data_IF_210095004045
#
_entry.id   IF_210095004045
#
_cell.length_a   1.000
_cell.length_b   1.000
_cell.length_c   1.000
_cell.angle_alpha   90.00
_cell.angle_beta   90.00
_cell.angle_gamma   90.00
#
_symmetry.space_group_name_H-M   'P 1'
#
loop_
_entity.id
_entity.type
_entity.pdbx_description
1 polymer ?
#
# COMPACT_ATOMS: atom_id res chain seq x y z
N UNK A 1 13.95 -27.32 -17.42
CA UNK A 1 13.72 -26.29 -16.38
C UNK A 1 12.68 -27.10 -15.35
N UNK A 2 13.23 -27.62 -14.32
CA UNK A 2 12.35 -28.44 -13.27
C UNK A 2 10.82 -28.21 -12.89
N UNK A 3 9.55 -28.71 -13.25
CA UNK A 3 8.36 -28.40 -12.80
C UNK A 3 8.29 -28.07 -11.52
N UNK A 4 9.16 -28.58 -10.68
CA UNK A 4 9.08 -28.59 -9.19
C UNK A 4 9.88 -27.15 -8.46
N UNK A 5 10.84 -26.78 -9.49
CA UNK A 5 11.48 -25.39 -9.06
C UNK A 5 9.96 -24.10 -9.45
N UNK A 6 9.33 -24.24 -10.40
CA UNK A 6 8.34 -23.20 -10.97
C UNK A 6 6.87 -22.82 -9.75
N UNK A 7 7.06 -24.47 -9.32
CA UNK A 7 5.70 -24.66 -8.53
C UNK A 7 6.08 -23.95 -6.69
N UNK A 8 7.62 -24.25 -6.80
CA UNK A 8 7.86 -23.46 -5.27
C UNK A 8 8.06 -22.27 -5.38
N UNK A 9 8.22 -21.30 -6.20
CA UNK A 9 8.50 -19.89 -6.48
C UNK A 9 7.23 -19.26 -6.39
N UNK A 10 5.96 -20.20 -6.82
CA UNK A 10 4.65 -19.54 -6.64
C UNK A 10 4.36 -19.88 -5.23
N UNK A 11 4.20 -21.14 -4.64
CA UNK A 11 4.00 -20.98 -3.35
C UNK A 11 4.59 -19.98 -2.63
N UNK A 12 6.31 -19.68 -2.81
CA UNK A 12 6.64 -18.25 -1.98
C UNK A 12 6.03 -17.17 -2.13
N UNK A 13 5.25 -16.60 -3.36
CA UNK A 13 5.06 -15.38 -3.72
C UNK A 13 3.16 -15.45 -3.25
N UNK A 14 2.77 -16.41 -2.95
CA UNK A 14 1.67 -16.86 -2.32
C UNK A 14 1.46 -16.71 -0.87
N UNK A 15 2.76 -17.49 -0.18
CA UNK A 15 2.71 -16.74 1.15
C UNK A 15 3.00 -15.95 1.38
N UNK A 16 3.57 -14.82 0.90
CA UNK A 16 4.03 -13.38 0.87
C UNK A 16 2.88 -12.71 0.85
N UNK A 17 1.93 -13.08 0.14
CA UNK A 17 0.89 -12.75 -0.58
C UNK A 17 -0.72 -12.52 1.00
N UNK A 18 -0.08 -13.84 1.73
CA UNK A 18 -0.72 -14.19 2.93
C UNK A 18 -0.90 -13.49 3.94
N UNK A 19 0.85 -13.54 4.14
CA UNK A 19 1.44 -12.31 5.11
C UNK A 19 1.05 -10.67 4.55
N UNK A 20 0.98 -10.44 3.65
CA UNK A 20 0.60 -9.45 3.29
C UNK A 20 -0.82 -9.18 3.48
N UNK A 21 -1.90 -9.80 3.39
CA UNK A 21 -3.55 -9.67 3.98
C UNK A 21 -3.48 -9.77 5.29
N UNK A 22 -3.01 -10.60 5.99
CA UNK A 22 -2.63 -10.60 7.29
C UNK A 22 -2.47 -9.43 8.27
N UNK A 23 -1.46 -9.07 7.89
CA UNK A 23 -0.73 -7.62 7.92
C UNK A 23 -1.87 -6.64 8.50
N UNK A 24 -2.42 -6.42 7.06
CA UNK A 24 -3.62 -5.69 6.45
C UNK A 24 -4.54 -5.86 7.45
N UNK A 25 -5.33 -7.01 7.69
CA UNK A 25 -6.47 -7.49 9.02
C UNK A 25 -5.85 -6.61 9.67
N UNK A 26 -4.58 -6.79 10.07
CA UNK A 26 -4.26 -6.22 11.74
C UNK A 26 -4.99 -5.11 11.95
N UNK A 27 -4.50 -4.24 10.81
CA UNK A 27 -3.99 -2.61 11.10
C UNK A 27 -5.71 -2.09 10.79
N UNK A 28 -7.09 -2.91 9.71
CA UNK A 28 -8.12 -2.82 9.62
C UNK A 28 -8.96 -3.10 11.05
N UNK A 29 -8.30 -3.94 12.06
CA UNK A 29 -9.40 -4.41 13.08
C UNK A 29 -9.64 -2.86 13.87
N UNK A 30 -8.14 -2.05 14.13
CA UNK A 30 -8.51 -0.97 14.77
C UNK A 30 -9.52 -0.06 14.33
N UNK A 31 -9.43 -0.04 13.03
CA UNK A 31 -10.40 1.03 11.70
C UNK A 31 -11.49 0.13 12.21
N UNK A 32 -12.06 -0.88 12.28
CA UNK A 32 -12.86 -1.58 12.69
C UNK A 32 -13.93 -1.32 14.25
N UNK A 33 -13.07 -1.37 15.06
CA UNK A 33 -13.13 -1.13 16.37
C UNK A 33 -13.37 0.14 16.80
N UNK A 34 -12.86 1.14 16.13
CA UNK A 34 -13.34 2.75 16.58
C UNK A 34 -13.30 4.00 15.56
N UNK A 35 -14.66 4.51 15.77
CA UNK A 35 -14.68 5.42 14.88
C UNK A 35 -14.03 6.48 14.72
N UNK A 36 -12.98 6.80 15.84
CA UNK A 36 -11.98 7.42 16.42
C UNK A 36 -10.48 7.77 15.33
N UNK A 37 -10.72 6.08 15.26
CA UNK A 37 -9.28 6.16 14.22
C UNK A 37 -8.75 6.71 13.54
N UNK A 38 -7.48 7.58 13.00
CA UNK A 38 -7.31 8.57 12.61
C UNK A 38 -7.82 9.74 12.26
N UNK A 39 -8.96 9.87 13.68
CA UNK A 39 -9.27 11.50 13.36
C UNK A 39 -8.77 12.17 14.42
N UNK A 40 -7.28 11.61 15.00
CA UNK A 40 -6.53 12.50 16.07
C UNK A 40 -7.16 12.70 17.39
N UNK A 41 -8.76 12.44 17.77
CA UNK A 41 -9.64 12.22 18.91
C UNK A 41 -9.10 11.13 19.45
N UNK A 42 -9.02 10.98 20.86
CA UNK A 42 -8.82 10.05 22.06
C UNK A 42 -10.38 9.24 22.07
N UNK A 43 -10.04 8.08 21.65
CA UNK A 43 -11.00 7.31 21.50
C UNK A 43 -11.05 6.69 23.61
N UNK A 44 -12.38 7.03 23.97
CA UNK A 44 -12.96 6.78 25.31
C UNK A 44 -13.16 5.35 25.94
N UNK A 45 -13.20 4.26 24.55
CA UNK A 45 -13.25 3.11 24.80
C UNK A 45 -11.84 2.07 25.18
N UNK A 46 -11.03 2.82 24.47
CA UNK A 46 -9.41 2.34 24.54
C UNK A 46 -8.28 3.01 24.80
N UNK A 47 -8.80 3.99 26.09
CA UNK A 47 -7.94 4.54 26.90
C UNK A 47 -6.87 4.33 27.85
N UNK A 48 -7.34 2.87 27.59
CA UNK A 48 -6.02 2.40 29.15
C UNK A 48 -4.83 2.13 28.50
N UNK A 49 -3.46 2.35 29.12
CA UNK A 49 -1.76 2.19 29.01
C UNK A 49 -1.80 0.59 28.57
N UNK A 50 -2.52 -0.19 28.40
CA UNK A 50 -2.10 -1.23 27.32
C UNK A 50 -2.61 -1.09 25.97
N UNK A 51 -4.05 -0.44 25.73
CA UNK A 51 -4.40 -0.18 24.42
C UNK A 51 -3.17 0.61 23.45
N UNK A 52 -3.06 1.74 24.35
CA UNK A 52 -2.15 2.45 23.83
C UNK A 52 -0.51 1.90 23.02
N UNK A 53 -0.09 0.84 24.32
CA UNK A 53 0.88 0.32 24.21
C UNK A 53 0.66 -0.73 22.34
N UNK A 54 -0.44 -1.69 22.26
CA UNK A 54 -1.33 -2.30 21.36
C UNK A 54 -1.31 -1.24 20.14
N UNK A 55 -1.60 0.13 19.96
CA UNK A 55 -1.82 0.86 18.88
C UNK A 55 -0.38 0.70 18.33
N UNK A 56 0.46 2.10 19.50
CA UNK A 56 2.03 1.89 19.15
C UNK A 56 2.65 0.48 18.19
N UNK A 57 2.27 -0.64 18.90
CA UNK A 57 2.99 -1.78 18.63
C UNK A 57 2.51 -2.20 16.30
N UNK A 58 1.08 -1.64 16.91
CA UNK A 58 0.57 -2.09 15.60
C UNK A 58 0.68 -0.88 14.57
N UNK A 59 0.91 0.34 15.01
CA UNK A 59 1.83 1.20 14.34
C UNK A 59 3.11 1.25 13.58
N UNK A 60 4.11 0.84 14.27
CA UNK A 60 5.31 0.48 14.67
C UNK A 60 5.69 -0.99 13.62
N UNK A 61 4.72 -1.80 13.38
CA UNK A 61 4.99 -3.30 12.98
C UNK A 61 3.63 -3.52 11.65
N UNK A 62 2.87 -2.98 11.77
CA UNK A 62 1.63 -3.32 10.99
C UNK A 62 1.53 -2.01 9.86
N UNK A 63 1.31 -0.79 10.17
CA UNK A 63 0.60 0.05 9.48
C UNK A 63 1.54 0.58 8.39
N UNK A 64 0.94 0.65 7.72
CA UNK A 64 1.41 1.27 6.36
C UNK A 64 2.33 0.03 5.43
N UNK A 65 2.76 -0.64 5.65
CA UNK A 65 3.51 -1.88 5.68
C UNK A 65 3.47 -2.64 4.41
N UNK A 66 2.55 -3.52 4.96
CA UNK A 66 1.90 -4.40 4.38
C UNK A 66 0.59 -4.10 2.88
N UNK A 67 0.23 -2.83 2.92
CA UNK A 67 -0.21 -2.52 1.72
C UNK A 67 0.27 -2.46 1.07
N UNK A 68 1.90 -1.64 1.14
CA UNK A 68 2.75 -1.43 0.13
C UNK A 68 3.27 -2.88 -0.49
N UNK A 69 3.76 -3.92 0.62
CA UNK A 69 4.36 -5.45 0.43
C UNK A 69 3.12 -5.56 -0.58
N UNK A 70 1.89 -5.87 -0.95
CA UNK A 70 0.89 -6.41 -1.51
C UNK A 70 0.70 -5.59 -2.72
N UNK A 71 0.93 -4.52 -2.48
CA UNK A 71 0.81 -3.74 -3.99
C UNK A 71 2.35 -3.76 -4.89
N UNK A 72 3.45 -4.51 -4.35
CA UNK A 72 4.38 -4.49 -4.95
C UNK A 72 4.40 -5.93 -5.23
N UNK A 73 3.68 -6.50 -4.47
CA UNK A 73 3.24 -8.25 -4.90
C UNK A 73 1.85 -8.65 -6.03
N UNK A 74 1.11 -7.41 -6.20
CA UNK A 74 0.08 -7.19 -7.62
C UNK A 74 0.77 -7.17 -8.27
N UNK A 75 1.92 -5.71 -8.45
CA UNK A 75 2.82 -5.39 -9.79
C UNK A 75 3.71 -6.31 -10.38
N UNK A 76 4.51 -7.06 -9.09
CA UNK A 76 5.55 -8.15 -9.60
C UNK A 76 4.65 -9.30 -10.12
N UNK A 77 3.12 -9.94 -9.41
CA UNK A 77 2.46 -10.66 -10.30
C UNK A 77 2.02 -10.63 -11.24
N UNK A 78 1.89 -9.43 -12.14
CA UNK A 78 1.24 -8.30 -13.29
C UNK A 78 2.22 -9.15 -14.14
N UNK A 79 3.30 -9.24 -14.23
CA UNK A 79 4.29 -9.75 -15.12
C UNK A 79 4.41 -11.10 -15.31
N UNK A 80 4.45 -11.74 -13.78
CA UNK A 80 4.18 -13.25 -13.94
C UNK A 80 2.81 -13.69 -15.05
N UNK A 81 1.88 -12.79 -14.91
CA UNK A 81 0.47 -13.20 -16.09
C UNK A 81 0.96 -12.80 -17.25
N UNK A 82 1.86 -11.80 -17.61
CA UNK A 82 1.65 -11.24 -19.12
C UNK A 82 2.73 -12.49 -19.61
N UNK A 83 3.56 -13.41 -18.43
CA UNK A 83 5.04 -14.39 -18.96
C UNK A 83 3.65 -15.47 -19.72
N UNK A 84 2.82 -15.79 -18.88
CA UNK A 84 2.01 -16.98 -18.96
C UNK A 84 1.36 -16.69 -19.93
N UNK A 85 0.63 -15.77 -20.50
CA UNK A 85 -0.42 -15.35 -21.15
C UNK A 85 0.47 -15.30 -22.94
N UNK A 86 1.63 -14.64 -22.59
CA UNK A 86 2.69 -15.15 -24.10
C UNK A 86 2.62 -16.67 -24.15
N UNK A 87 3.15 -17.10 -23.04
CA UNK A 87 3.47 -18.74 -23.10
C UNK A 87 2.05 -19.38 -23.79
N UNK A 88 0.74 -18.94 -23.66
CA UNK A 88 -0.42 -19.76 -23.71
C UNK A 88 -1.19 -19.12 -25.69
N UNK A 89 0.15 -18.19 -25.71
CA UNK A 89 -0.66 -17.75 -27.11
C UNK A 89 -1.56 -16.76 -27.26
N UNK A 90 -2.15 -16.71 -25.93
CA UNK A 90 -3.20 -15.88 -25.89
C UNK A 90 -3.59 -14.09 -25.07
N UNK A 91 -4.21 -13.42 -25.63
CA UNK A 91 -4.05 -11.96 -25.33
C UNK A 91 -4.55 -11.56 -24.03
N UNK A 92 -3.16 -10.64 -22.92
CA UNK A 92 -2.87 -10.55 -22.07
C UNK A 92 -4.10 -9.70 -21.66
N UNK A 93 -4.19 -8.45 -22.59
CA UNK A 93 -5.27 -7.22 -21.75
C UNK A 93 -6.48 -7.55 -21.61
N UNK A 94 -7.31 -8.05 -22.41
CA UNK A 94 -8.61 -8.12 -21.84
C UNK A 94 -8.37 -9.28 -20.76
N UNK A 95 -8.01 -10.02 -20.90
CA UNK A 95 -8.19 -10.67 -19.55
C UNK A 95 -8.00 -10.33 -18.41
N UNK A 96 -6.83 -8.95 -18.22
CA UNK A 96 -6.63 -8.45 -17.30
C UNK A 96 -7.34 -7.41 -17.19
N UNK A 97 -8.28 -6.46 -17.68
CA UNK A 97 -9.30 -5.55 -18.02
C UNK A 97 -10.31 -6.34 -17.29
N UNK A 98 -10.62 -7.69 -17.66
CA UNK A 98 -11.47 -8.44 -17.01
C UNK A 98 -11.87 -8.60 -15.61
N UNK A 99 -10.68 -9.03 -15.19
CA UNK A 99 -9.94 -9.22 -13.43
C UNK A 99 -10.58 -7.71 -13.03
N UNK A 100 -9.56 -6.57 -13.49
CA UNK A 100 -10.00 -5.65 -12.98
C UNK A 100 -11.78 -4.86 -12.97
N UNK A 101 -12.06 -5.08 -14.02
CA UNK A 101 -13.72 -5.20 -13.98
C UNK A 101 -14.31 -6.15 -12.30
N UNK A 102 -14.05 -7.02 -12.44
CA UNK A 102 -14.46 -7.87 -11.27
C UNK A 102 -13.85 -7.30 -9.85
N UNK A 103 -12.56 -6.63 -10.15
CA UNK A 103 -11.81 -6.24 -8.48
C UNK A 103 -12.56 -4.76 -8.78
N UNK A 104 -12.84 -4.10 -9.13
CA UNK A 104 -13.81 -2.94 -9.19
C UNK A 104 -15.15 -3.24 -8.45
N UNK A 105 -15.86 -3.83 -8.91
CA UNK A 105 -17.33 -4.56 -8.67
C UNK A 105 -16.78 -4.92 -7.11
N UNK A 106 -15.79 -5.76 -6.56
CA UNK A 106 -16.08 -6.11 -5.66
C UNK A 106 -15.48 -5.27 -4.70
N UNK A 107 -14.64 -4.23 -4.91
CA UNK A 107 -14.36 -3.44 -4.42
C UNK A 107 -15.62 -2.41 -4.18
N UNK A 108 -16.26 -1.63 -4.93
CA UNK A 108 -17.57 -0.92 -4.67
C UNK A 108 -18.39 -1.88 -3.81
N UNK A 109 -18.64 -2.99 -4.36
CA UNK A 109 -19.67 -3.85 -2.97
C UNK A 109 -19.02 -3.72 -1.74
N UNK A 110 -17.57 -3.69 -1.45
CA UNK A 110 -17.22 -3.86 -0.36
C UNK A 110 -16.93 -2.59 0.62
N UNK A 111 -16.89 -1.67 -0.43
CA UNK A 111 -17.06 -0.38 0.36
C UNK A 111 -18.41 0.29 0.91
N UNK A 112 -19.15 0.05 -0.31
CA UNK A 112 -20.40 0.52 0.64
C UNK A 112 -21.33 -0.99 1.57
N UNK A 113 -21.01 -2.26 1.47
CA UNK A 113 -21.53 -3.15 2.06
C UNK A 113 -20.76 -3.10 3.62
N UNK A 114 -19.18 -3.13 3.48
CA UNK A 114 -18.66 -3.63 4.39
C UNK A 114 -17.61 -2.73 5.07
N UNK A 115 -17.02 -1.62 4.59
CA UNK A 115 -15.94 -0.92 4.72
C UNK A 115 -15.64 0.47 3.61
N UNK A 116 -15.61 1.27 3.87
CA UNK A 116 -15.84 2.29 3.25
C UNK A 116 -14.59 3.18 2.76
N UNK A 117 -13.35 2.35 3.99
CA UNK A 117 -12.26 2.80 3.35
C UNK A 117 -11.64 1.57 2.32
N UNK A 118 -12.14 1.33 1.62
CA UNK A 118 -11.55 0.19 0.54
C UNK A 118 -10.36 0.49 -0.47
N UNK A 119 -9.62 -0.85 -0.51
CA UNK A 119 -8.51 -0.17 -1.28
C UNK A 119 -8.38 -1.10 -2.85
N UNK A 120 -9.26 -2.19 -3.04
CA UNK A 120 -9.71 -2.67 -3.94
C UNK A 120 -10.57 -2.11 -5.19
N UNK A 121 -10.95 -1.12 -5.01
CA UNK A 121 -11.45 0.02 -6.35
C UNK A 121 -10.34 0.77 -6.66
N UNK A 122 -9.43 1.78 -5.57
CA UNK A 122 -8.04 2.04 -5.83
C UNK A 122 -7.05 1.28 -6.88
N UNK A 123 -6.74 -0.57 -6.78
CA UNK A 123 -6.30 -1.28 -7.30
C UNK A 123 -6.62 -1.26 -8.74
N UNK A 124 -8.05 -1.63 -8.65
CA UNK A 124 -8.67 -1.29 -10.05
C UNK A 124 -8.32 -0.05 -11.36
N UNK A 125 -8.59 1.06 -10.79
CA UNK A 125 -7.77 2.06 -11.68
C UNK A 125 -6.63 2.25 -11.81
N UNK A 126 -5.84 1.98 -10.63
CA UNK A 126 -4.10 2.15 -10.66
C UNK A 126 -3.78 0.51 -11.41
N UNK A 127 -4.76 -0.52 -11.09
CA UNK A 127 -3.94 -1.52 -12.60
C UNK A 127 -4.42 -1.52 -13.75
N UNK A 128 -5.33 -0.32 -14.03
CA UNK A 128 -5.47 -0.05 -15.18
C UNK A 128 -4.46 0.87 -15.91
N UNK A 129 -4.08 2.00 -15.05
CA UNK A 129 -2.86 3.42 -15.40
C UNK A 129 -1.63 1.79 -15.52
N UNK A 130 -1.48 0.61 -14.62
CA UNK A 130 -0.68 -0.14 -14.76
C UNK A 130 -0.38 -0.98 -16.10
N UNK A 131 -1.53 -1.29 -17.13
CA UNK A 131 -1.70 -1.84 -18.21
C UNK A 131 -1.02 -0.90 -18.94
N UNK A 132 -1.52 0.39 -18.65
CA UNK A 132 -1.51 1.05 -19.82
C UNK A 132 0.21 1.31 -20.06
N UNK A 133 1.37 1.53 -18.78
CA UNK A 133 2.45 1.34 -18.84
C UNK A 133 2.94 0.00 -18.50
N UNK A 134 2.54 -1.08 -19.07
CA UNK A 134 3.28 -2.28 -19.10
C UNK A 134 4.22 -2.62 -20.04
N UNK A 135 4.80 -1.58 -21.36
CA UNK A 135 5.40 -1.59 -22.07
C UNK A 135 6.76 -0.79 -21.51
N UNK A 136 6.70 -0.19 -20.55
CA UNK A 136 7.67 0.72 -19.79
C UNK A 136 8.65 0.20 -19.60
N UNK A 137 10.21 -0.05 -19.93
CA UNK A 137 11.47 -0.80 -19.77
C UNK A 137 11.51 -0.54 -18.13
N UNK A 138 12.04 -1.37 -17.68
CA UNK A 138 12.47 -1.72 -16.00
C UNK A 138 13.15 -0.51 -15.81
N UNK A 139 14.16 -0.01 -16.11
CA UNK A 139 14.89 1.77 -15.36
C UNK A 139 13.89 2.35 -15.39
N UNK A 140 13.40 2.44 -16.46
CA UNK A 140 11.97 3.88 -16.49
C UNK A 140 10.87 3.31 -15.21
N UNK A 141 10.38 2.39 -15.49
CA UNK A 141 9.45 2.15 -14.72
C UNK A 141 9.78 2.25 -12.90
N UNK A 142 11.39 1.93 -12.71
CA UNK A 142 11.76 1.92 -11.15
C UNK A 142 12.20 3.56 -10.92
N UNK A 143 12.67 4.61 -11.92
CA UNK A 143 13.00 5.99 -11.70
C UNK A 143 11.59 6.34 -11.70
N UNK A 144 10.01 6.42 -12.07
CA UNK A 144 9.24 7.03 -11.95
C UNK A 144 8.77 6.30 -10.70
N UNK A 145 8.86 5.36 -10.41
CA UNK A 145 8.73 4.28 -8.84
C UNK A 145 9.28 5.38 -7.89
N UNK A 146 10.65 5.86 -8.01
CA UNK A 146 11.39 6.66 -6.96
C UNK A 146 10.67 8.09 -7.17
N UNK A 147 10.82 8.44 -8.33
CA UNK A 147 9.85 9.55 -8.20
C UNK A 147 8.31 10.29 -7.60
N UNK A 148 7.78 8.91 -7.41
CA UNK A 148 6.61 8.75 -7.36
C UNK A 148 6.41 9.26 -5.57
N UNK A 149 7.41 7.83 -5.06
CA UNK A 149 7.51 7.78 -3.35
C UNK A 149 8.31 9.03 -2.94
N UNK A 150 8.94 9.56 -3.60
CA UNK A 150 9.70 11.06 -3.03
C UNK A 150 9.01 11.92 -3.60
N UNK A 151 8.58 12.16 -4.34
CA UNK A 151 7.56 13.16 -4.35
C UNK A 151 6.19 13.31 -3.09
N UNK A 152 5.80 11.63 -3.02
CA UNK A 152 4.18 11.91 -2.26
C UNK A 152 4.90 12.03 -0.68
N UNK A 153 6.19 11.91 -0.20
CA UNK A 153 6.97 11.53 1.07
C UNK A 153 6.87 12.86 1.51
N UNK A 154 7.56 13.98 -0.01
CA UNK A 154 7.85 15.46 0.36
C UNK A 154 7.05 15.75 1.05
N UNK A 155 5.70 15.34 -0.06
CA UNK A 155 4.09 16.51 -0.09
C UNK A 155 3.24 15.98 1.50
N UNK A 156 4.03 14.93 1.98
CA UNK A 156 3.20 14.51 3.28
C UNK A 156 4.17 15.35 4.23
N UNK A 157 5.44 15.46 4.17
CA UNK A 157 6.15 16.28 5.05
C UNK A 157 5.73 17.34 5.22
N UNK A 158 5.24 18.36 4.31
CA UNK A 158 5.13 19.73 3.84
C UNK A 158 4.13 20.03 4.32
N UNK A 159 3.11 19.18 4.07
CA UNK A 159 1.73 18.77 4.58
C UNK A 159 1.69 19.04 6.62
N UNK A 160 2.40 17.58 7.00
CA UNK A 160 2.63 17.53 8.64
C UNK A 160 3.65 19.20 8.82
N UNK A 161 4.28 19.89 8.27
CA UNK A 161 4.96 20.77 8.87
C UNK A 161 3.91 21.95 8.84
N UNK A 162 3.35 22.19 7.34
CA UNK A 162 2.15 22.79 7.87
C UNK A 162 0.86 23.02 8.21
N UNK A 163 0.47 21.47 9.17
CA UNK A 163 -0.62 21.37 9.74
C UNK A 163 0.44 21.75 11.03
N UNK A 164 1.14 21.50 11.65
CA UNK A 164 2.24 21.97 13.03
C UNK A 164 2.37 23.48 13.19
N UNK A 165 2.26 24.42 11.80
CA UNK A 165 2.17 25.86 11.71
C UNK A 165 0.88 26.67 11.64
N UNK A 166 -0.14 26.09 11.63
CA UNK A 166 -1.64 26.16 11.46
C UNK A 166 -2.32 26.12 12.87
N UNK A 167 -2.62 27.03 13.52
CA UNK A 167 -3.49 27.31 14.84
C UNK A 167 -4.51 26.09 14.82
N UNK A 168 -4.61 25.51 15.51
CA UNK A 168 -5.59 24.30 15.81
C UNK A 168 -6.99 25.27 16.25
N UNK A 169 -8.25 25.17 15.15
CA UNK A 169 -9.04 25.92 15.20
C UNK A 169 -10.38 24.64 16.35
N UNK A 170 -10.79 25.60 17.04
CA UNK A 170 -11.51 24.90 17.94
C UNK A 170 -13.14 24.40 17.17
N UNK A 171 -13.50 25.22 16.18
CA UNK A 171 -14.40 24.55 15.48
C UNK A 171 -14.37 23.34 14.67
N UNK A 172 -13.30 23.08 14.62
CA UNK A 172 -13.02 22.19 13.36
C UNK A 172 -12.91 20.70 14.25
N UNK A 173 -12.13 20.86 15.31
CA UNK A 173 -12.47 19.83 16.24
C UNK A 173 -13.69 19.64 17.08
N UNK A 174 -14.52 20.30 17.51
CA UNK A 174 -15.95 20.06 17.70
C UNK A 174 -16.73 19.73 16.19
N UNK A 175 -16.58 19.97 15.00
CA UNK A 175 -16.90 19.45 13.77
C UNK A 175 -16.62 17.50 13.66
N UNK A 176 -15.37 17.41 14.37
CA UNK A 176 -14.52 16.17 13.87
C UNK A 176 -15.52 15.82 14.92
N UNK A 177 -15.26 15.87 16.41
CA UNK A 177 -16.51 15.24 17.54
C UNK A 177 -17.22 14.58 17.06
N UNK A 178 -18.02 15.71 16.32
CA UNK A 178 -19.56 15.80 16.02
C UNK A 178 -19.91 14.46 14.99
N UNK A 179 -18.61 14.55 13.98
CA UNK A 179 -18.47 13.72 12.56
C UNK A 179 -18.57 12.06 13.66
N UNK A 180 -17.41 12.11 14.18
CA UNK A 180 -17.42 10.89 15.11
C UNK A 180 -18.42 10.22 15.85
N UNK A 181 -19.03 11.21 16.66
CA UNK A 181 -20.32 10.57 17.27
C UNK A 181 -21.86 10.38 16.46
N UNK A 182 -21.75 11.28 15.47
CA UNK A 182 -22.64 11.00 14.48
C UNK A 182 -22.33 9.38 13.89
N UNK A 183 -21.19 8.94 13.73
CA UNK A 183 -20.64 7.64 12.90
C UNK A 183 -20.88 6.80 13.69
N UNK A 184 -20.41 6.91 15.26
CA UNK A 184 -20.94 6.16 16.30
C UNK A 184 -22.50 5.61 16.58
N UNK A 185 -23.09 6.55 16.24
CA UNK A 185 -24.77 6.05 16.64
C UNK A 185 -24.90 5.38 14.67
N UNK A 186 -24.54 5.90 14.11
CA UNK A 186 -25.02 5.12 12.76
C UNK A 186 -24.18 3.61 12.51
N UNK A 187 -23.12 3.25 12.89
CA UNK A 187 -22.80 1.89 13.50
C UNK A 187 -23.08 1.31 14.66
N UNK A 188 -23.87 1.51 15.33
CA UNK A 188 -24.67 1.41 16.45
C UNK A 188 -26.23 1.16 16.36
N UNK A 189 -26.52 1.28 15.00
CA UNK A 189 -27.95 1.56 14.47
C UNK A 189 -28.71 0.56 13.73
N UNK A 190 -28.91 0.04 12.39
CA UNK A 190 -29.08 -0.97 11.79
C UNK A 190 -28.22 -0.55 10.42
N UNK A 191 -28.01 -1.99 9.69
CA UNK A 191 -27.33 -2.50 9.01
C UNK A 191 -27.77 -0.78 7.82
N UNK A 192 -29.20 -0.37 7.43
CA UNK A 192 -29.68 0.43 6.75
C UNK A 192 -28.61 1.93 7.14
N UNK A 193 -28.70 2.41 8.50
CA UNK A 193 -27.53 3.58 8.87
C UNK A 193 -26.06 3.40 8.84
N UNK A 194 -25.39 1.99 8.84
CA UNK A 194 -24.63 1.46 8.61
C UNK A 194 -23.78 1.76 7.23
N UNK A 195 -25.03 1.53 6.21
CA UNK A 195 -24.54 1.46 4.90
C UNK A 195 -24.83 3.33 4.44
N UNK A 196 -25.78 3.96 4.73
CA UNK A 196 -26.02 5.28 4.86
C UNK A 196 -24.71 6.14 5.18
N UNK A 197 -24.34 5.77 6.28
CA UNK A 197 -23.08 5.91 6.77
C UNK A 197 -21.85 5.89 5.85
N UNK A 198 -21.25 4.70 5.41
CA UNK A 198 -20.38 4.73 4.05
C UNK A 198 -20.30 5.31 2.77
N UNK A 199 -21.56 4.93 2.48
CA UNK A 199 -22.11 6.16 1.47
C UNK A 199 -21.56 7.28 1.58
N UNK A 200 -22.55 8.03 2.55
CA UNK A 200 -22.02 9.63 3.60
C UNK A 200 -20.29 9.88 2.89
N UNK A 201 -19.48 8.27 3.81
CA UNK A 201 -18.20 9.08 3.89
C UNK A 201 -17.19 8.77 2.39
N UNK A 202 -18.12 8.19 1.98
CA UNK A 202 -17.68 7.74 0.20
C UNK A 202 -17.30 9.11 -0.69
N UNK A 203 -19.07 9.59 -0.80
CA UNK A 203 -19.14 10.95 -1.26
C UNK A 203 -18.61 11.97 -0.97
N UNK A 204 -17.98 12.62 0.91
CA UNK A 204 -17.68 13.00 1.10
C UNK A 204 -15.89 13.28 1.53
N UNK A 205 -15.83 12.18 0.74
CA UNK A 205 -13.89 12.26 0.16
C UNK A 205 -13.13 11.49 0.84
N UNK A 206 -13.57 10.22 1.28
CA UNK A 206 -12.46 9.35 2.06
C UNK A 206 -12.53 8.33 0.80
N UNK A 207 -12.57 8.29 0.08
CA UNK A 207 -12.30 7.81 -1.51
C UNK A 207 -11.05 8.38 -2.23
N UNK A 208 -11.25 9.69 -2.39
CA UNK A 208 -10.42 11.06 -3.26
C UNK A 208 -9.58 10.81 -1.95
N UNK A 209 -9.27 10.98 -1.12
CA UNK A 209 -8.52 10.72 0.02
C UNK A 209 -7.34 9.64 -0.02
N UNK A 210 -7.89 8.28 0.13
CA UNK A 210 -7.04 7.19 -0.40
C UNK A 210 -6.47 7.16 -1.89
N UNK A 211 -6.97 7.46 -2.39
CA UNK A 211 -6.57 7.81 -4.21
C UNK A 211 -5.63 8.66 -4.25
N UNK A 212 -5.32 9.76 -3.72
CA UNK A 212 -4.77 10.56 -3.58
C UNK A 212 -3.19 10.49 -2.15
N UNK A 213 -4.09 9.77 -1.45
CA UNK A 213 -3.17 9.76 -0.02
C UNK A 213 -1.96 8.19 -0.48
N UNK A 214 -2.68 7.37 -0.57
CA UNK A 214 -2.09 5.99 -0.85
C UNK A 214 -1.50 5.41 -1.82
N UNK A 215 -2.60 6.06 -3.34
CA UNK A 215 -2.56 6.16 -4.66
C UNK A 215 -1.08 5.95 -5.16
N UNK A 216 -0.34 7.15 -4.76
CA UNK A 216 1.43 7.25 -5.71
C UNK A 216 1.54 6.28 -5.05
N UNK A 217 2.19 6.10 -3.64
CA UNK A 217 2.42 5.15 -3.17
C UNK A 217 1.75 3.42 -3.66
N UNK A 218 1.16 3.28 -3.73
CA UNK A 218 0.41 2.20 -4.68
C UNK A 218 0.86 1.76 -5.86
N UNK A 219 0.58 2.93 -6.72
CA UNK A 219 1.58 3.29 -8.09
C UNK A 219 3.07 2.57 -8.28
N UNK A 220 3.99 3.53 -6.98
CA UNK A 220 5.24 3.33 -7.10
C UNK A 220 5.72 1.77 -6.77
N UNK A 221 4.72 1.20 -5.66
CA UNK A 221 4.80 -0.11 -6.04
C UNK A 221 4.19 -1.12 -6.96
N UNK A 222 3.28 -0.77 -7.64
CA UNK A 222 2.98 -2.02 -9.14
C UNK A 222 4.23 -1.51 -9.69
N UNK A 223 4.36 -0.08 -9.94
CA UNK A 223 5.93 -0.15 -10.89
C UNK A 223 7.27 -0.58 -10.09
N UNK A 224 7.44 -0.40 -9.54
CA UNK A 224 8.71 -1.54 -8.70
C UNK A 224 8.40 -2.70 -8.70
N UNK A 225 7.17 -3.54 -8.66
CA UNK A 225 7.29 -5.30 -8.95
C UNK A 225 6.88 -5.27 -10.19
N UNK A 226 6.60 -4.30 -11.21
CA UNK A 226 6.60 -4.23 -12.66
C UNK A 226 8.01 -4.76 -13.03
N UNK A 227 9.23 -3.81 -12.52
CA UNK A 227 10.63 -3.59 -13.54
C UNK A 227 10.89 -5.33 -12.51
N UNK A 228 11.02 -5.39 -11.49
CA UNK A 228 11.36 -6.29 -10.76
C UNK A 228 11.16 -7.97 -11.12
N UNK A 229 9.87 -7.89 -11.21
CA UNK A 229 9.41 -8.73 -11.97
C UNK A 229 9.97 -9.44 -13.38
N UNK A 230 10.26 -8.47 -14.15
CA UNK A 230 10.47 -8.45 -15.62
C UNK A 230 11.91 -8.48 -15.39
N UNK A 231 12.76 -8.37 -14.14
CA UNK A 231 13.93 -9.03 -14.05
C UNK A 231 14.28 -10.51 -13.03
N UNK A 232 13.03 -11.10 -13.25
CA UNK A 232 12.71 -12.00 -11.88
C UNK A 232 13.31 -12.25 -10.54
N UNK A 233 13.25 -10.77 -10.28
CA UNK A 233 14.18 -10.57 -8.91
C UNK A 233 14.37 -11.43 -7.69
N UNK A 234 12.64 -11.86 -7.80
CA UNK A 234 12.31 -13.08 -6.10
C UNK A 234 12.65 -14.52 -6.85
N UNK A 235 13.06 -14.90 -7.90
CA UNK A 235 13.62 -16.18 -8.34
C UNK A 235 14.47 -16.58 -7.69
N UNK A 236 15.51 -15.79 -7.25
CA UNK A 236 16.61 -15.89 -6.39
C UNK A 236 17.17 -15.02 -5.59
N UNK A 237 16.64 -14.28 -4.43
CA UNK A 237 16.57 -13.34 -3.86
C UNK A 237 18.05 -13.40 -3.13
N UNK A 238 18.80 -14.27 -3.05
CA UNK A 238 19.84 -14.76 -2.44
C UNK A 238 21.23 -13.90 -3.37
N UNK A 239 20.96 -14.40 -4.69
CA UNK A 239 21.85 -14.00 -5.59
C UNK A 239 22.03 -12.10 -5.49
N UNK A 240 21.48 -11.56 -4.61
CA UNK A 240 21.60 -9.88 -4.92
C UNK A 240 21.89 -9.46 -3.16
N UNK A 241 23.52 -10.24 -2.39
CA UNK A 241 23.30 -10.01 -1.17
C UNK A 241 23.65 -8.26 -1.22
N UNK A 242 23.71 -7.83 -2.27
CA UNK A 242 24.58 -6.11 -2.22
C UNK A 242 22.92 -5.38 -1.43
N UNK A 243 22.21 -6.09 -2.45
CA UNK A 243 20.92 -5.36 -2.19
C UNK A 243 19.76 -5.74 -1.13
N UNK A 244 20.10 -7.01 -0.30
CA UNK A 244 19.80 -7.39 0.96
C UNK A 244 20.41 -6.54 1.96
N UNK A 245 21.88 -6.88 1.80
CA UNK A 245 22.16 -5.71 3.20
C UNK A 245 21.79 -4.12 2.94
N UNK A 246 21.45 -3.95 1.98
CA UNK A 246 21.34 -2.41 1.79
C UNK A 246 19.81 -2.25 2.54
N UNK A 247 18.93 -3.06 1.78
CA UNK A 247 17.57 -3.20 2.51
C UNK A 247 17.67 -3.44 4.19
N UNK A 248 18.25 -4.37 4.98
CA UNK A 248 18.44 -4.65 6.33
C UNK A 248 19.21 -3.29 6.89
N UNK A 249 19.96 -2.89 6.23
CA UNK A 249 21.05 -1.84 7.20
C UNK A 249 20.55 -0.59 7.30
N UNK A 250 19.86 0.09 6.07
CA UNK A 250 19.00 1.42 5.87
C UNK A 250 17.99 1.34 5.46
N UNK A 251 16.92 0.72 4.83
CA UNK A 251 15.82 0.70 4.70
C UNK A 251 15.08 -0.02 6.11
N UNK A 252 15.59 -0.66 6.94
CA UNK A 252 14.88 -1.48 8.07
C UNK A 252 14.91 -0.14 9.35
N UNK A 253 16.12 0.15 9.55
CA UNK A 253 16.55 1.74 10.66
C UNK A 253 15.84 2.81 10.58
N UNK A 254 15.46 2.79 8.98
CA UNK A 254 14.97 3.85 8.41
C UNK A 254 13.57 3.49 8.66
N UNK A 255 13.20 3.08 7.99
CA UNK A 255 11.31 2.58 8.03
C UNK A 255 11.00 2.52 9.62
N UNK A 256 11.62 1.79 10.64
CA UNK A 256 11.36 1.79 11.89
C UNK A 256 11.35 3.00 12.78
N UNK A 257 12.55 3.87 12.06
CA UNK A 257 12.48 5.65 12.58
C UNK A 257 11.12 6.10 12.34
N UNK A 258 11.13 6.27 11.14
CA UNK A 258 9.77 7.13 10.50
C UNK A 258 8.04 6.43 11.15
N UNK A 259 8.22 4.89 11.44
CA UNK A 259 7.10 4.29 12.40
C UNK A 259 7.06 4.70 14.21
N UNK A 260 7.94 5.15 14.06
CA UNK A 260 8.18 5.18 16.02
C UNK A 260 7.78 6.65 15.98
N UNK A 261 7.60 7.78 14.77
CA UNK A 261 7.32 9.08 14.23
C UNK A 261 6.07 9.10 14.55
N UNK A 262 5.44 8.24 13.69
CA UNK A 262 3.70 8.14 13.27
C UNK A 262 3.10 7.48 15.06
N UNK A 263 3.93 6.50 14.95
CA UNK A 263 3.58 6.04 16.23
C UNK A 263 3.34 6.88 17.78
N UNK A 264 4.29 7.93 17.73
CA UNK A 264 4.45 8.79 18.42
C UNK A 264 3.03 9.51 18.53
N UNK A 265 2.82 9.78 17.26
CA UNK A 265 1.74 11.31 17.04
C UNK A 265 0.30 10.43 17.48
N UNK A 266 0.29 9.35 17.56
CA UNK A 266 -1.19 8.53 18.07
C UNK A 266 -1.21 8.53 19.75
N UNK A 267 -0.11 9.48 20.41
CA UNK A 267 -0.32 9.57 21.38
C UNK A 267 -1.37 10.66 22.58
N UNK A 268 -1.80 10.57 22.79
CA UNK A 268 -2.68 11.90 23.54
C UNK A 268 -1.35 12.81 23.99
N UNK A 269 -2.39 14.13 23.34
CA UNK A 269 -1.04 15.57 23.73
C UNK A 269 -0.96 15.85 22.72
N UNK A 270 -0.01 15.17 21.65
CA UNK A 270 0.36 15.21 20.20
C UNK A 270 -0.28 16.46 19.30
N UNK A 271 0.79 16.89 18.68
CA UNK A 271 0.34 18.08 17.85
C UNK A 271 -0.59 17.18 16.33
N UNK A 272 -1.70 17.47 16.04
CA UNK A 272 -1.72 17.32 14.55
C UNK A 272 -0.49 17.52 13.73
N UNK A 273 -0.49 16.70 12.84
CA UNK A 273 0.45 17.05 11.70
C UNK A 273 1.76 15.84 12.31
N UNK A 274 2.26 15.62 13.47
CA UNK A 274 3.14 14.72 13.58
C UNK A 274 3.06 13.58 12.81
N UNK A 275 1.98 13.07 12.49
CA UNK A 275 1.68 12.02 11.54
C UNK A 275 1.66 11.78 10.44
N UNK A 276 1.23 13.10 9.93
CA UNK A 276 1.63 13.15 8.28
C UNK A 276 3.49 13.19 8.42
N UNK A 277 4.18 13.88 9.19
CA UNK A 277 5.32 14.02 9.24
C UNK A 277 6.23 12.41 9.57
N UNK A 278 5.53 11.81 9.87
CA UNK A 278 5.71 10.06 10.35
C UNK A 278 5.61 9.44 9.58
N UNK A 279 4.51 10.12 8.24
CA UNK A 279 4.23 8.88 7.20
C UNK A 279 5.16 9.73 6.45
N UNK A 280 5.86 10.70 6.14
CA UNK A 280 6.25 11.19 4.75
C UNK A 280 7.89 10.45 5.26
N UNK A 281 8.06 10.48 6.63
CA UNK A 281 9.54 10.34 7.00
C UNK A 281 9.64 8.89 6.55
N UNK A 282 8.68 7.84 7.12
CA UNK A 282 8.62 6.34 7.03
C UNK A 282 8.69 5.85 5.55
N UNK A 283 8.29 7.21 4.35
CA UNK A 283 8.29 6.26 2.64
C UNK A 283 9.30 6.71 2.27
N UNK A 284 10.71 7.77 2.94
CA UNK A 284 11.77 8.16 2.41
C UNK A 284 12.46 6.37 2.24
N UNK A 285 12.35 5.89 3.13
CA UNK A 285 13.26 4.52 2.60
C UNK A 285 13.07 3.74 1.86
N UNK A 286 11.61 4.13 1.36
CA UNK A 286 11.15 3.40 -0.12
C UNK A 286 12.03 3.63 -0.79
N UNK A 287 11.73 5.21 -1.38
CA UNK A 287 12.75 5.80 -2.26
C UNK A 287 14.12 5.81 -2.18
N UNK A 288 14.96 5.21 -1.32
CA UNK A 288 16.00 5.11 -1.03
C UNK A 288 16.74 3.82 -1.30
N UNK A 289 15.37 2.70 -0.98
CA UNK A 289 15.71 1.30 -1.51
C UNK A 289 15.49 1.67 -3.55
N UNK A 290 14.62 2.23 -3.67
CA UNK A 290 14.33 1.98 -4.95
C UNK A 290 15.47 2.73 -6.11
N UNK A 291 15.93 3.50 -5.44
CA UNK A 291 17.16 3.77 -5.79
C UNK A 291 18.56 3.38 -5.70
N UNK A 292 18.58 2.10 -4.70
CA UNK A 292 19.41 1.31 -4.67
C UNK A 292 19.04 0.19 -5.74
N UNK A 293 17.98 0.06 -6.19
CA UNK A 293 17.35 -1.17 -7.25
C UNK A 293 17.75 -0.58 -8.32
N UNK A 294 17.80 0.44 -8.60
CA UNK A 294 17.91 1.58 -10.01
C UNK A 294 19.66 1.33 -9.92
N UNK A 295 20.34 1.36 -9.37
CA UNK A 295 21.85 1.39 -9.46
C UNK A 295 22.51 -0.02 -8.73
N UNK A 296 21.56 -1.05 -9.09
CA UNK A 296 22.31 -2.28 -9.16
C UNK A 296 22.22 -3.00 -10.08
N UNK A 297 23.51 -3.31 -10.42
CA UNK A 297 24.43 -4.04 -11.34
C UNK A 297 23.42 -5.25 -12.01
N UNK A 298 22.14 -5.23 -12.70
CA UNK A 298 21.47 -6.40 -12.63
C UNK A 298 22.12 -7.42 -14.15
N UNK A 299 22.49 -8.93 -13.70
CA UNK A 299 22.96 -9.39 -14.90
C UNK A 299 22.16 -9.24 -15.54
N UNK A 300 22.51 -9.19 -17.33
CA UNK A 300 21.90 -8.86 -18.58
C UNK A 300 21.41 -10.25 -18.65
N UNK A 301 19.80 -10.69 -18.07
CA UNK A 301 19.67 -11.68 -18.45
C UNK A 301 19.12 -11.65 -20.54
N UNK A 302 19.99 -12.76 -21.11
CA UNK A 302 19.32 -12.95 -22.21
C UNK A 302 18.29 -13.43 -22.20
N UNK A 303 16.93 -12.85 -22.75
CA UNK A 303 16.29 -14.21 -22.68
C UNK A 303 16.54 -14.87 -24.24
N UNK A 304 16.97 -16.41 -23.91
CA UNK A 304 17.20 -16.98 -24.61
C UNK A 304 15.94 -16.88 -25.83
N UNK A 305 15.46 -16.94 -26.68
CA UNK A 305 14.53 -16.78 -27.76
C UNK A 305 14.13 -18.85 -27.77
N UNK A 306 12.78 -18.92 -27.65
CA UNK A 306 12.18 -20.23 -27.66
C UNK A 306 13.15 -21.03 -28.27
N UNK A 307 13.96 -22.32 -28.40
CA UNK A 307 14.06 -23.05 -29.47
C UNK A 307 13.20 -23.17 -30.73
N UNK A 308 13.73 -22.94 -31.71
CA UNK A 308 13.17 -23.00 -32.60
C UNK A 308 12.58 -24.71 -33.28
N UNK A 309 11.06 -24.41 -33.11
CA UNK A 309 10.22 -25.74 -33.43
C UNK A 309 11.00 -26.32 -35.04
N UNK A 310 11.51 -27.45 -34.67
CA UNK A 310 12.23 -28.64 -35.74
C UNK A 310 11.28 -29.03 -36.07
N UNK A 311 11.27 -28.37 -37.34
CA UNK A 311 10.18 -29.30 -38.65
C UNK A 311 10.59 -29.72 -39.08
#
# INVERSE_FOLDING_TARGET
MNDGTAAQRLAHLDALRGFALFGILVVNIGVFASVYYGTGLPDPAFSRPLDQWVNVLVAVLFESKFYLLFSFLFGYSFTLQIDAAQRAGAAFAPRFLRRLAGLAVLGLAHAVLLYHGDILLTYAVLGALLLALRRTAPERALRWACWLALLAGLGWLALGVLSLMTPQDPATLALTQEDALAALQAYRGTIGTTIARHIHDLTHGVWMVVLLVQGPFVLAMFLAGLALGRRHALADPLAHPRLLRAVLAVGLPLGAAGAAVYAWSGLPGQPLGIDLIGLGAGMLPVEWLLRALTLARWPAWRIEPPPAARR
#
